data_IF_224499255316
#
_entry.id   IF_224499255316
#
_cell.length_a   1.000
_cell.length_b   1.000
_cell.length_c   1.000
_cell.angle_alpha   90.00
_cell.angle_beta   90.00
_cell.angle_gamma   90.00
#
_symmetry.space_group_name_H-M   'P 1'
#
loop_
_entity.id
_entity.type
_entity.pdbx_description
1 polymer ?
2 non-polymer ?
#
# COMPACT_ATOMS: atom_id res chain seq x y z
N UNK A 2 -14.71 8.02 11.02
CA UNK A 2 -13.31 8.09 10.51
C UNK A 2 -12.69 6.70 10.46
N UNK A 3 -12.50 6.08 11.63
CA UNK A 3 -11.90 4.75 11.68
C UNK A 3 -12.72 3.81 10.85
N UNK A 4 -14.03 4.04 10.86
CA UNK A 4 -14.92 3.18 10.11
C UNK A 4 -15.04 3.60 8.65
N UNK A 5 -14.00 4.22 8.11
CA UNK A 5 -13.97 4.57 6.70
C UNK A 5 -12.57 4.15 6.38
N UNK A 6 -11.68 4.48 7.31
CA UNK A 6 -10.29 4.12 7.24
C UNK A 6 -10.23 2.60 7.20
N UNK A 7 -11.40 1.99 7.37
CA UNK A 7 -11.52 0.56 7.37
C UNK A 7 -12.46 0.05 6.29
N UNK A 8 -13.63 0.66 6.19
CA UNK A 8 -14.61 0.23 5.22
C UNK A 8 -14.45 0.86 3.88
N UNK A 9 -13.48 1.76 3.73
CA UNK A 9 -13.25 2.39 2.45
C UNK A 9 -11.82 2.05 1.96
N UNK A 10 -11.02 1.51 2.85
CA UNK A 10 -9.66 1.20 2.48
C UNK A 10 -9.39 -0.24 2.72
N UNK A 11 -9.58 -0.62 3.98
CA UNK A 11 -9.36 -1.99 4.40
C UNK A 11 -10.32 -2.98 3.77
N UNK A 12 -11.37 -2.53 3.10
CA UNK A 12 -12.27 -3.50 2.51
C UNK A 12 -12.79 -3.03 1.15
N UNK A 13 -11.86 -2.94 0.20
CA UNK A 13 -12.16 -2.51 -1.17
C UNK A 13 -12.21 -3.70 -2.11
N UNK A 14 -12.55 -3.41 -3.36
CA UNK A 14 -12.69 -4.40 -4.42
C UNK A 14 -11.48 -4.71 -5.29
N UNK A 15 -10.34 -4.95 -4.66
CA UNK A 15 -9.15 -5.25 -5.45
C UNK A 15 -9.43 -6.32 -6.50
N UNK A 16 -9.03 -6.03 -7.74
CA UNK A 16 -9.26 -6.96 -8.82
C UNK A 16 -10.77 -7.16 -8.93
N UNK A 17 -11.34 -7.95 -8.03
CA UNK A 17 -12.77 -8.18 -8.07
C UNK A 17 -13.34 -8.87 -6.85
N UNK A 18 -12.65 -8.78 -5.72
CA UNK A 18 -13.11 -9.42 -4.47
C UNK A 18 -12.62 -8.72 -3.19
N UNK A 19 -13.57 -8.29 -2.35
CA UNK A 19 -13.26 -7.61 -1.09
C UNK A 19 -12.43 -8.50 -0.19
N UNK A 20 -12.13 -8.01 1.00
CA UNK A 20 -11.37 -8.79 1.96
C UNK A 20 -12.42 -9.62 2.69
N UNK A 21 -12.27 -9.80 4.00
CA UNK A 21 -13.24 -10.59 4.75
C UNK A 21 -13.64 -9.96 6.09
N UNK A 22 -12.64 -9.48 6.82
CA UNK A 22 -12.88 -8.88 8.10
C UNK A 22 -11.67 -8.07 8.51
N UNK A 23 -11.75 -6.75 8.32
CA UNK A 23 -10.68 -5.85 8.70
C UNK A 23 -10.97 -5.37 10.10
N UNK A 24 -9.98 -4.75 10.71
CA UNK A 24 -10.11 -4.25 12.07
C UNK A 24 -8.81 -3.56 12.45
N UNK A 25 -8.94 -2.38 13.04
CA UNK A 25 -7.78 -1.64 13.48
C UNK A 25 -7.86 -1.68 14.98
N UNK A 26 -6.77 -2.02 15.65
CA UNK A 26 -6.82 -2.10 17.11
C UNK A 26 -5.61 -1.42 17.75
N UNK A 27 -5.74 -1.10 19.02
CA UNK A 27 -4.66 -0.45 19.70
C UNK A 27 -3.69 -1.48 20.18
N UNK A 28 -2.51 -1.00 20.54
CA UNK A 28 -1.45 -1.84 21.06
C UNK A 28 -1.91 -2.40 22.39
N UNK A 29 -3.21 -2.24 22.68
CA UNK A 29 -3.79 -2.72 23.94
C UNK A 29 -5.10 -3.48 23.79
N UNK A 30 -5.56 -3.66 22.55
CA UNK A 30 -6.79 -4.39 22.34
C UNK A 30 -7.96 -3.47 22.05
N UNK A 31 -7.86 -2.23 22.54
CA UNK A 31 -8.90 -1.25 22.31
C UNK A 31 -9.26 -1.31 20.83
N UNK A 32 -10.49 -1.69 20.52
CA UNK A 32 -10.95 -1.83 19.15
C UNK A 32 -11.36 -0.54 18.45
N UNK A 33 -10.40 0.24 17.96
CA UNK A 33 -10.71 1.49 17.27
C UNK A 33 -11.83 1.31 16.25
N UNK A 34 -11.71 0.32 15.40
CA UNK A 34 -12.76 0.08 14.43
C UNK A 34 -12.52 -1.28 13.79
N UNK A 35 -13.58 -1.82 13.20
CA UNK A 35 -13.49 -3.13 12.61
C UNK A 35 -14.72 -3.49 11.81
N UNK A 36 -14.52 -4.41 10.87
CA UNK A 36 -15.59 -4.88 10.02
C UNK A 36 -16.73 -5.43 10.87
N UNK A 37 -17.89 -5.49 10.24
CA UNK A 37 -19.10 -5.99 10.87
C UNK A 37 -18.88 -7.45 11.19
N UNK A 38 -18.13 -8.13 10.34
CA UNK A 38 -17.87 -9.54 10.51
C UNK A 38 -16.53 -9.86 11.14
N UNK A 39 -15.96 -8.91 11.87
CA UNK A 39 -14.69 -9.17 12.52
C UNK A 39 -14.97 -9.96 13.80
N UNK A 40 -14.09 -10.94 14.13
CA UNK A 40 -14.08 -11.86 15.27
C UNK A 40 -13.58 -11.37 16.65
N UNK A 41 -14.33 -11.72 17.69
CA UNK A 41 -13.97 -11.32 19.04
C UNK A 41 -12.64 -11.96 19.34
N UNK A 42 -11.58 -11.18 19.17
CA UNK A 42 -10.24 -11.65 19.46
C UNK A 42 -10.21 -11.87 20.96
N UNK A 43 -9.04 -11.66 21.55
CA UNK A 43 -8.84 -11.83 22.98
C UNK A 43 -7.72 -10.92 23.41
N UNK A 44 -7.93 -10.18 24.49
CA UNK A 44 -6.89 -9.27 24.99
C UNK A 44 -5.52 -9.95 24.94
N UNK A 45 -5.49 -11.25 25.17
CA UNK A 45 -4.24 -12.00 25.15
C UNK A 45 -3.76 -12.30 23.74
N UNK A 46 -4.63 -12.88 22.93
CA UNK A 46 -4.28 -13.21 21.57
C UNK A 46 -3.48 -12.02 21.07
N UNK A 47 -3.92 -10.85 21.50
CA UNK A 47 -3.29 -9.59 21.15
C UNK A 47 -1.94 -9.41 21.86
N UNK A 48 -1.88 -9.74 23.15
CA UNK A 48 -0.66 -9.60 23.92
C UNK A 48 0.47 -10.41 23.31
N UNK A 49 0.12 -11.56 22.75
CA UNK A 49 1.06 -12.48 22.09
C UNK A 49 1.63 -11.74 20.90
N UNK A 50 0.72 -11.24 20.08
CA UNK A 50 1.06 -10.46 18.91
C UNK A 50 2.13 -9.46 19.29
N UNK A 51 1.88 -8.69 20.34
CA UNK A 51 2.84 -7.68 20.80
C UNK A 51 4.15 -8.31 21.24
N UNK A 52 4.04 -9.51 21.81
CA UNK A 52 5.18 -10.27 22.32
C UNK A 52 6.16 -10.57 21.20
N UNK A 53 5.63 -11.13 20.11
CA UNK A 53 6.44 -11.47 18.94
C UNK A 53 7.06 -10.20 18.33
N UNK A 54 6.29 -9.13 18.27
CA UNK A 54 6.78 -7.88 17.70
C UNK A 54 8.08 -7.41 18.35
N UNK A 55 8.19 -7.58 19.65
CA UNK A 55 9.40 -7.17 20.35
C UNK A 55 10.48 -8.22 20.14
N UNK A 56 10.06 -9.47 20.08
CA UNK A 56 10.95 -10.60 19.90
C UNK A 56 10.33 -11.58 18.92
N UNK A 57 10.60 -11.39 17.61
CA UNK A 57 10.06 -12.24 16.54
C UNK A 57 10.12 -13.73 16.90
N UNK A 58 9.27 -14.52 16.27
CA UNK A 58 9.25 -15.95 16.52
C UNK A 58 8.29 -16.40 17.60
N UNK A 59 8.64 -16.15 18.86
CA UNK A 59 7.82 -16.52 20.02
C UNK A 59 6.35 -16.82 19.74
N UNK A 60 5.72 -16.08 18.83
CA UNK A 60 4.32 -16.34 18.51
C UNK A 60 4.30 -17.60 17.65
N UNK A 61 5.00 -17.53 16.53
CA UNK A 61 5.11 -18.60 15.54
C UNK A 61 5.05 -20.04 16.06
N UNK A 62 5.81 -20.35 17.13
CA UNK A 62 5.81 -21.71 17.70
C UNK A 62 4.41 -22.24 17.96
N UNK A 63 3.71 -21.57 18.87
CA UNK A 63 2.35 -21.92 19.26
C UNK A 63 1.31 -21.47 18.22
N UNK A 64 1.74 -20.59 17.31
CA UNK A 64 0.84 -20.09 16.29
C UNK A 64 0.04 -18.91 16.82
N UNK A 65 -0.79 -18.34 15.97
CA UNK A 65 -1.63 -17.22 16.34
C UNK A 65 -3.09 -17.59 16.26
N UNK A 66 -3.72 -17.69 17.44
CA UNK A 66 -5.13 -17.99 17.53
C UNK A 66 -5.69 -16.63 17.86
N UNK A 67 -6.77 -16.28 17.19
CA UNK A 67 -7.40 -15.00 17.43
C UNK A 67 -8.65 -14.97 16.59
N UNK A 68 -9.62 -14.20 17.05
CA UNK A 68 -10.87 -14.16 16.33
C UNK A 68 -11.40 -15.57 16.42
N UNK A 69 -10.73 -16.36 17.25
CA UNK A 69 -11.10 -17.75 17.46
C UNK A 69 -10.14 -18.73 16.83
N UNK A 70 -10.03 -18.66 15.50
CA UNK A 70 -9.17 -19.55 14.72
C UNK A 70 -7.68 -19.34 14.95
N UNK A 71 -6.92 -20.42 14.75
CA UNK A 71 -5.48 -20.43 14.88
C UNK A 71 -4.90 -20.27 13.48
N UNK A 72 -3.71 -19.68 13.40
CA UNK A 72 -3.04 -19.50 12.12
C UNK A 72 -1.60 -19.93 12.19
N UNK A 73 -1.06 -20.21 11.02
CA UNK A 73 0.32 -20.62 10.90
C UNK A 73 1.09 -19.39 10.43
N UNK A 74 1.91 -18.85 11.32
CA UNK A 74 2.69 -17.68 11.01
C UNK A 74 3.41 -18.00 9.70
N UNK A 75 4.03 -17.02 9.08
CA UNK A 75 4.71 -17.25 7.81
C UNK A 75 5.98 -16.43 7.69
N UNK A 76 5.81 -15.19 7.24
CA UNK A 76 6.92 -14.26 7.08
C UNK A 76 6.45 -12.79 7.26
N UNK A 77 7.29 -11.97 7.87
CA UNK A 77 6.94 -10.58 8.08
C UNK A 77 8.08 -9.80 8.72
N UNK A 78 8.12 -8.49 8.46
CA UNK A 78 9.19 -7.64 9.00
C UNK A 78 9.29 -7.75 10.50
N UNK A 79 10.34 -8.45 10.99
CA UNK A 79 10.56 -8.65 12.41
C UNK A 79 10.45 -7.34 13.17
N UNK A 80 9.33 -7.20 13.90
CA UNK A 80 9.08 -6.01 14.67
C UNK A 80 8.07 -5.11 14.00
N UNK A 81 7.73 -5.42 12.76
CA UNK A 81 6.78 -4.59 12.04
C UNK A 81 5.59 -5.35 11.46
N UNK A 82 5.84 -6.50 10.84
CA UNK A 82 4.72 -7.24 10.28
C UNK A 82 4.68 -8.70 10.69
N UNK A 83 3.50 -9.29 10.54
CA UNK A 83 3.30 -10.67 10.89
C UNK A 83 2.19 -11.20 10.02
N UNK A 84 2.49 -12.30 9.32
CA UNK A 84 1.53 -12.97 8.44
C UNK A 84 1.18 -14.34 8.98
N UNK A 85 -0.09 -14.68 8.86
CA UNK A 85 -0.57 -15.95 9.34
C UNK A 85 -1.45 -16.50 8.25
N UNK A 86 -1.59 -17.81 8.21
CA UNK A 86 -2.41 -18.43 7.19
C UNK A 86 -3.05 -19.71 7.67
N UNK A 87 -4.23 -20.01 7.13
CA UNK A 87 -4.96 -21.22 7.47
C UNK A 87 -5.61 -21.64 6.16
N UNK A 88 -4.97 -22.62 5.49
CA UNK A 88 -5.48 -23.10 4.22
C UNK A 88 -5.62 -21.98 3.22
N UNK A 89 -6.72 -22.02 2.47
CA UNK A 89 -6.97 -20.99 1.48
C UNK A 89 -6.63 -19.61 2.09
N UNK A 90 -7.53 -19.13 2.97
CA UNK A 90 -7.36 -17.84 3.63
C UNK A 90 -6.25 -17.75 4.66
N UNK A 91 -6.16 -16.59 5.30
CA UNK A 91 -5.14 -16.35 6.32
C UNK A 91 -5.27 -14.96 6.91
N UNK A 92 -4.25 -14.50 7.63
CA UNK A 92 -4.28 -13.18 8.27
C UNK A 92 -2.96 -12.40 8.18
N UNK A 93 -3.04 -11.09 8.43
CA UNK A 93 -1.87 -10.22 8.39
C UNK A 93 -2.02 -9.15 9.48
N UNK A 94 -0.93 -8.86 10.17
CA UNK A 94 -0.98 -7.87 11.24
C UNK A 94 0.06 -6.78 11.10
N UNK A 95 -0.37 -5.69 10.49
CA UNK A 95 0.46 -4.52 10.28
C UNK A 95 0.43 -3.77 11.63
N UNK A 96 1.61 -3.57 12.20
CA UNK A 96 1.74 -2.89 13.49
C UNK A 96 2.13 -1.44 13.33
N UNK A 97 1.22 -0.54 13.65
CA UNK A 97 1.55 0.87 13.55
C UNK A 97 2.24 1.29 14.84
N UNK A 98 2.51 2.59 14.97
CA UNK A 98 3.19 3.09 16.16
C UNK A 98 2.31 3.14 17.39
N UNK A 99 1.00 2.99 17.17
CA UNK A 99 0.04 3.03 18.26
C UNK A 99 -1.09 2.01 18.07
N UNK A 100 -1.29 1.57 16.84
CA UNK A 100 -2.32 0.59 16.55
C UNK A 100 -1.75 -0.60 15.78
N UNK A 101 -2.67 -1.40 15.28
CA UNK A 101 -2.34 -2.59 14.54
C UNK A 101 -3.49 -2.79 13.56
N UNK A 102 -3.14 -2.80 12.28
CA UNK A 102 -4.16 -3.00 11.28
C UNK A 102 -4.25 -4.51 11.22
N UNK A 103 -5.36 -5.03 10.70
CA UNK A 103 -5.51 -6.47 10.60
C UNK A 103 -6.49 -6.87 9.50
N UNK A 104 -6.12 -7.90 8.75
CA UNK A 104 -6.93 -8.38 7.66
C UNK A 104 -7.06 -9.89 7.68
N UNK A 105 -8.26 -10.32 7.36
CA UNK A 105 -8.66 -11.73 7.32
C UNK A 105 -9.19 -12.02 5.92
N UNK A 106 -8.75 -13.13 5.33
CA UNK A 106 -9.19 -13.46 3.99
C UNK A 106 -9.40 -14.95 3.76
N UNK A 107 -10.09 -15.25 2.67
CA UNK A 107 -10.38 -16.63 2.32
C UNK A 107 -10.51 -16.60 0.80
N UNK A 108 -10.26 -17.73 0.17
CA UNK A 108 -10.33 -17.79 -1.28
C UNK A 108 -11.56 -17.04 -1.81
N UNK A 109 -11.45 -16.43 -3.00
CA UNK A 109 -10.31 -16.34 -3.95
C UNK A 109 -9.37 -15.13 -3.79
N UNK A 110 -9.19 -14.65 -2.56
CA UNK A 110 -8.34 -13.49 -2.30
C UNK A 110 -6.92 -13.84 -1.83
N UNK A 111 -6.00 -13.85 -2.78
CA UNK A 111 -4.59 -14.16 -2.55
C UNK A 111 -4.04 -13.49 -1.31
N UNK A 112 -3.04 -14.12 -0.66
CA UNK A 112 -2.48 -13.50 0.54
C UNK A 112 -1.88 -12.19 0.08
N UNK A 113 -1.24 -12.25 -1.08
CA UNK A 113 -0.62 -11.07 -1.65
C UNK A 113 -1.62 -9.94 -1.53
N UNK A 114 -2.76 -10.09 -2.20
CA UNK A 114 -3.80 -9.08 -2.17
C UNK A 114 -4.03 -8.54 -0.74
N UNK A 115 -4.26 -9.43 0.22
CA UNK A 115 -4.45 -8.96 1.58
C UNK A 115 -3.32 -8.00 1.95
N UNK A 116 -2.09 -8.51 1.96
CA UNK A 116 -0.91 -7.71 2.27
C UNK A 116 -1.07 -6.29 1.74
N UNK A 117 -1.05 -6.21 0.41
CA UNK A 117 -1.18 -4.95 -0.29
C UNK A 117 -2.02 -4.01 0.57
N UNK A 118 -3.18 -4.50 0.99
CA UNK A 118 -4.13 -3.72 1.77
C UNK A 118 -3.84 -3.41 3.23
N UNK A 119 -3.63 -4.43 4.05
CA UNK A 119 -3.34 -4.14 5.44
C UNK A 119 -2.12 -3.23 5.47
N UNK A 120 -1.06 -3.70 4.84
CA UNK A 120 0.22 -3.01 4.78
C UNK A 120 0.12 -1.61 4.20
N UNK A 121 -0.87 -1.42 3.34
CA UNK A 121 -1.13 -0.15 2.69
C UNK A 121 -1.29 0.93 3.79
N UNK A 122 -2.45 0.90 4.43
CA UNK A 122 -2.77 1.84 5.50
C UNK A 122 -1.60 1.98 6.45
N UNK A 123 -1.19 0.87 7.05
CA UNK A 123 -0.06 0.89 7.97
C UNK A 123 0.99 1.95 7.67
N UNK A 124 1.44 2.03 6.40
CA UNK A 124 2.43 3.01 5.97
C UNK A 124 1.95 4.39 6.41
N UNK A 125 0.77 4.70 5.89
CA UNK A 125 0.04 5.92 6.12
C UNK A 125 0.12 6.41 7.58
N UNK A 126 -0.76 5.84 8.40
CA UNK A 126 -0.87 6.14 9.80
C UNK A 126 0.48 6.32 10.42
N UNK A 127 1.37 5.38 10.17
CA UNK A 127 2.71 5.51 10.73
C UNK A 127 3.23 6.92 10.50
N UNK A 128 3.28 7.31 9.24
CA UNK A 128 3.75 8.63 8.87
C UNK A 128 2.50 9.46 8.73
N UNK A 129 2.05 9.91 9.88
CA UNK A 129 0.87 10.75 10.02
C UNK A 129 0.77 11.01 11.50
N UNK A 130 1.52 10.23 12.27
CA UNK A 130 1.51 10.42 13.69
C UNK A 130 1.24 9.19 14.53
N UNK A 131 0.84 8.09 13.92
CA UNK A 131 0.54 6.91 14.74
C UNK A 131 1.45 5.71 14.49
N UNK B 2 -10.60 -2.71 -16.84
CA UNK B 2 -9.69 -3.24 -15.79
C UNK B 2 -8.66 -2.21 -15.36
N UNK B 3 -7.79 -1.81 -16.29
CA UNK B 3 -6.77 -0.82 -15.97
C UNK B 3 -7.42 0.43 -15.47
N UNK B 4 -8.57 0.72 -16.04
CA UNK B 4 -9.30 1.91 -15.67
C UNK B 4 -10.18 1.71 -14.43
N UNK B 5 -9.77 0.79 -13.55
CA UNK B 5 -10.48 0.57 -12.30
C UNK B 5 -9.28 0.46 -11.38
N UNK B 6 -8.30 -0.28 -11.89
CA UNK B 6 -7.04 -0.47 -11.20
C UNK B 6 -6.43 0.91 -11.01
N UNK B 7 -7.09 1.89 -11.60
CA UNK B 7 -6.64 3.26 -11.53
C UNK B 7 -7.67 4.18 -10.90
N UNK B 8 -8.91 4.08 -11.36
CA UNK B 8 -9.95 4.95 -10.85
C UNK B 8 -10.63 4.41 -9.62
N UNK B 9 -10.23 3.23 -9.15
CA UNK B 9 -10.83 2.67 -7.95
C UNK B 9 -9.73 2.47 -6.89
N UNK B 10 -8.49 2.58 -7.31
CA UNK B 10 -7.40 2.39 -6.38
C UNK B 10 -6.54 3.59 -6.37
N UNK B 11 -6.01 3.90 -7.55
CA UNK B 11 -5.13 5.04 -7.73
C UNK B 11 -5.79 6.38 -7.47
N UNK B 12 -7.11 6.42 -7.34
CA UNK B 12 -7.74 7.71 -7.08
C UNK B 12 -8.91 7.59 -6.12
N UNK B 13 -8.58 7.23 -4.88
CA UNK B 13 -9.56 7.07 -3.81
C UNK B 13 -9.54 8.28 -2.87
N UNK B 14 -10.44 8.24 -1.90
CA UNK B 14 -10.63 9.31 -0.91
C UNK B 14 -9.87 9.20 0.39
N UNK B 15 -8.58 8.92 0.33
CA UNK B 15 -7.81 8.81 1.56
C UNK B 15 -8.08 10.00 2.49
N UNK B 16 -8.36 9.69 3.75
CA UNK B 16 -8.66 10.72 4.72
C UNK B 16 -9.87 11.50 4.20
N UNK B 17 -9.66 12.36 3.21
CA UNK B 17 -10.78 13.13 2.67
C UNK B 17 -10.47 13.87 1.40
N UNK B 18 -9.45 13.43 0.65
CA UNK B 18 -9.07 14.08 -0.61
C UNK B 18 -8.40 13.15 -1.62
N UNK B 19 -8.99 13.03 -2.82
CA UNK B 19 -8.47 12.17 -3.90
C UNK B 19 -7.07 12.60 -4.28
N UNK B 20 -6.52 11.93 -5.28
CA UNK B 20 -5.19 12.27 -5.76
C UNK B 20 -5.43 13.37 -6.78
N UNK B 21 -4.68 13.36 -7.89
CA UNK B 21 -4.87 14.40 -8.91
C UNK B 21 -4.89 13.86 -10.33
N UNK B 22 -3.93 12.97 -10.61
CA UNK B 22 -3.83 12.39 -11.93
C UNK B 22 -2.98 11.14 -11.87
N UNK B 23 -3.63 9.99 -11.85
CA UNK B 23 -2.95 8.70 -11.82
C UNK B 23 -2.78 8.26 -13.26
N UNK B 24 -1.94 7.26 -13.44
CA UNK B 24 -1.67 6.73 -14.76
C UNK B 24 -0.72 5.56 -14.62
N UNK B 25 -1.03 4.48 -15.32
CA UNK B 25 -0.17 3.31 -15.31
C UNK B 25 0.40 3.25 -16.69
N UNK B 26 1.71 3.08 -16.83
CA UNK B 26 2.32 3.03 -18.15
C UNK B 26 3.32 1.91 -18.26
N UNK B 27 3.62 1.55 -19.50
CA UNK B 27 4.55 0.47 -19.71
C UNK B 27 5.94 1.01 -19.66
N UNK B 28 6.88 0.08 -19.52
CA UNK B 28 8.30 0.39 -19.48
C UNK B 28 8.68 0.98 -20.85
N UNK B 29 7.68 1.30 -21.67
CA UNK B 29 7.91 1.85 -23.01
C UNK B 29 7.06 3.08 -23.33
N UNK B 30 6.23 3.51 -22.40
CA UNK B 30 5.41 4.67 -22.65
C UNK B 30 3.97 4.31 -22.96
N UNK B 31 3.78 3.09 -23.46
CA UNK B 31 2.45 2.60 -23.79
C UNK B 31 1.56 2.93 -22.59
N UNK B 32 0.55 3.77 -22.80
CA UNK B 32 -0.34 4.20 -21.74
C UNK B 32 -1.45 3.23 -21.40
N UNK B 33 -1.17 2.19 -20.61
CA UNK B 33 -2.19 1.22 -20.21
C UNK B 33 -3.47 1.91 -19.76
N UNK B 34 -3.34 2.85 -18.84
CA UNK B 34 -4.52 3.55 -18.39
C UNK B 34 -4.07 4.78 -17.58
N UNK B 35 -4.97 5.73 -17.45
CA UNK B 35 -4.66 6.95 -16.76
C UNK B 35 -5.87 7.82 -16.53
N UNK B 36 -5.75 8.67 -15.52
CA UNK B 36 -6.80 9.59 -15.15
C UNK B 36 -7.17 10.45 -16.34
N UNK B 37 -8.37 11.00 -16.26
CA UNK B 37 -8.91 11.88 -17.28
C UNK B 37 -8.02 13.10 -17.37
N UNK B 38 -7.51 13.52 -16.21
CA UNK B 38 -6.69 14.71 -16.13
C UNK B 38 -5.19 14.43 -16.11
N UNK B 39 -4.78 13.27 -16.63
CA UNK B 39 -3.37 12.96 -16.66
C UNK B 39 -2.76 13.68 -17.86
N UNK B 40 -1.53 14.21 -17.70
CA UNK B 40 -0.69 14.96 -18.66
C UNK B 40 0.12 14.20 -19.74
N UNK B 41 0.07 14.71 -20.96
CA UNK B 41 0.78 14.10 -22.06
C UNK B 41 2.25 14.14 -21.73
N UNK B 42 2.74 13.04 -21.20
CA UNK B 42 4.15 12.92 -20.85
C UNK B 42 4.89 13.00 -22.18
N UNK B 43 6.02 12.30 -22.24
CA UNK B 43 6.84 12.25 -23.44
C UNK B 43 7.61 10.94 -23.42
N UNK B 44 7.60 10.24 -24.56
CA UNK B 44 8.30 8.97 -24.65
C UNK B 44 9.68 9.06 -23.99
N UNK B 45 10.30 10.24 -24.08
CA UNK B 45 11.61 10.45 -23.46
C UNK B 45 11.51 10.66 -21.97
N UNK B 46 10.69 11.62 -21.55
CA UNK B 46 10.53 11.89 -20.15
C UNK B 46 10.52 10.54 -19.46
N UNK B 47 9.89 9.60 -20.14
CA UNK B 47 9.78 8.23 -19.67
C UNK B 47 11.13 7.48 -19.75
N UNK B 48 11.84 7.65 -20.87
CA UNK B 48 13.12 6.99 -21.07
C UNK B 48 14.11 7.34 -19.96
N UNK B 49 14.04 8.59 -19.51
CA UNK B 49 14.89 9.12 -18.44
C UNK B 49 14.57 8.34 -17.20
N UNK B 50 13.27 8.29 -16.88
CA UNK B 50 12.77 7.55 -15.74
C UNK B 50 13.41 6.18 -15.72
N UNK B 51 13.36 5.48 -16.84
CA UNK B 51 13.96 4.15 -16.96
C UNK B 51 15.46 4.18 -16.75
N UNK B 52 16.07 5.28 -17.21
CA UNK B 52 17.51 5.50 -17.12
C UNK B 52 17.96 5.50 -15.67
N UNK B 53 17.29 6.31 -14.86
CA UNK B 53 17.60 6.42 -13.44
C UNK B 53 17.36 5.08 -12.74
N UNK B 54 16.28 4.37 -13.10
CA UNK B 54 15.98 3.09 -12.48
C UNK B 54 17.14 2.12 -12.56
N UNK B 55 17.84 2.11 -13.69
CA UNK B 55 18.98 1.22 -13.84
C UNK B 55 20.18 1.78 -13.11
N UNK B 56 20.29 3.10 -13.14
CA UNK B 56 21.38 3.81 -12.49
C UNK B 56 20.84 5.04 -11.79
N UNK B 57 20.43 4.88 -10.50
CA UNK B 57 19.88 5.96 -9.68
C UNK B 57 20.66 7.25 -9.85
N UNK B 58 19.98 8.37 -9.56
CA UNK B 58 20.63 9.67 -9.68
C UNK B 58 20.46 10.37 -11.01
N UNK B 59 21.18 9.89 -12.03
CA UNK B 59 21.14 10.44 -13.38
C UNK B 59 19.91 11.32 -13.72
N UNK B 60 18.74 10.95 -13.23
CA UNK B 60 17.54 11.75 -13.51
C UNK B 60 17.66 12.99 -12.64
N UNK B 61 17.73 12.75 -11.32
CA UNK B 61 17.83 13.78 -10.29
C UNK B 61 18.56 15.08 -10.66
N UNK B 62 19.74 14.98 -11.29
CA UNK B 62 20.51 16.18 -11.67
C UNK B 62 19.66 17.18 -12.45
N UNK B 63 19.20 16.74 -13.62
CA UNK B 63 18.38 17.55 -14.51
C UNK B 63 16.91 17.65 -14.05
N UNK B 64 16.54 16.75 -13.14
CA UNK B 64 15.19 16.72 -12.63
C UNK B 64 14.30 15.90 -13.54
N UNK B 65 13.02 15.77 -13.16
CA UNK B 65 12.08 15.01 -13.95
C UNK B 65 10.98 15.92 -14.46
N UNK B 66 11.00 16.14 -15.77
CA UNK B 66 9.98 16.96 -16.42
C UNK B 66 9.13 15.90 -17.07
N UNK B 67 7.83 16.05 -16.94
CA UNK B 67 6.93 15.10 -17.55
C UNK B 67 5.53 15.62 -17.31
N UNK B 68 4.63 15.25 -18.20
CA UNK B 68 3.28 15.75 -18.06
C UNK B 68 3.42 17.25 -18.24
N UNK B 69 4.63 17.65 -18.65
CA UNK B 69 4.94 19.05 -18.88
C UNK B 69 5.85 19.63 -17.80
N UNK B 70 5.35 19.65 -16.57
CA UNK B 70 6.08 20.20 -15.42
C UNK B 70 7.32 19.41 -15.03
N UNK B 71 8.27 20.13 -14.44
CA UNK B 71 9.52 19.58 -13.95
C UNK B 71 9.35 19.34 -12.46
N UNK B 72 10.07 18.34 -11.95
CA UNK B 72 10.01 18.02 -10.53
C UNK B 72 11.39 17.87 -9.95
N UNK B 73 11.45 18.03 -8.64
CA UNK B 73 12.70 17.87 -7.93
C UNK B 73 12.67 16.49 -7.28
N UNK B 74 13.52 15.60 -7.79
CA UNK B 74 13.59 14.26 -7.28
C UNK B 74 13.75 14.40 -5.76
N UNK B 75 13.63 13.31 -5.03
CA UNK B 75 13.75 13.37 -3.59
C UNK B 75 14.42 12.14 -3.02
N UNK B 76 13.62 11.11 -2.79
CA UNK B 76 14.12 9.85 -2.25
C UNK B 76 13.24 8.67 -2.75
N UNK B 77 13.87 7.52 -3.03
CA UNK B 77 13.12 6.36 -3.48
C UNK B 77 14.04 5.16 -3.64
N UNK B 78 13.45 3.95 -3.51
CA UNK B 78 14.22 2.72 -3.63
C UNK B 78 15.00 2.65 -4.94
N UNK B 79 16.32 2.85 -4.86
CA UNK B 79 17.18 2.81 -6.05
C UNK B 79 16.89 1.58 -6.90
N UNK B 80 16.23 1.83 -8.03
CA UNK B 80 15.90 0.76 -8.95
C UNK B 80 14.44 0.37 -8.85
N UNK B 81 13.75 0.90 -7.85
CA UNK B 81 12.35 0.57 -7.64
C UNK B 81 11.42 1.76 -7.55
N UNK B 82 11.81 2.78 -6.79
CA UNK B 82 10.94 3.95 -6.69
C UNK B 82 11.64 5.27 -6.95
N UNK B 83 10.84 6.27 -7.25
CA UNK B 83 11.35 7.59 -7.52
C UNK B 83 10.29 8.58 -7.16
N UNK B 84 10.67 9.54 -6.30
CA UNK B 84 9.75 10.59 -5.86
C UNK B 84 10.21 11.95 -6.37
N UNK B 85 9.23 12.75 -6.76
CA UNK B 85 9.52 14.07 -7.28
C UNK B 85 8.55 15.00 -6.63
N UNK B 86 8.93 16.26 -6.52
CA UNK B 86 8.07 17.25 -5.88
C UNK B 86 8.24 18.63 -6.48
N UNK B 87 7.16 19.39 -6.47
CA UNK B 87 7.15 20.75 -6.98
C UNK B 87 6.23 21.51 -6.02
N UNK B 88 6.86 22.21 -5.06
CA UNK B 88 6.11 22.97 -4.08
C UNK B 88 5.13 22.09 -3.33
N UNK B 89 3.93 22.60 -3.11
CA UNK B 89 2.91 21.84 -2.41
C UNK B 89 2.91 20.39 -2.94
N UNK B 90 2.37 20.22 -4.16
CA UNK B 90 2.29 18.91 -4.80
C UNK B 90 3.60 18.31 -5.28
N UNK B 91 3.49 17.15 -5.93
CA UNK B 91 4.66 16.45 -6.43
C UNK B 91 4.27 15.17 -7.16
N UNK B 92 5.24 14.29 -7.41
CA UNK B 92 4.96 13.03 -8.12
C UNK B 92 5.72 11.82 -7.55
N UNK B 93 5.26 10.62 -7.92
CA UNK B 93 5.86 9.37 -7.47
C UNK B 93 5.78 8.35 -8.62
N UNK B 94 6.86 7.61 -8.83
CA UNK B 94 6.88 6.63 -9.89
C UNK B 94 7.27 5.24 -9.43
N UNK B 95 6.24 4.44 -9.16
CA UNK B 95 6.39 3.07 -8.73
C UNK B 95 6.64 2.29 -10.01
N UNK B 96 7.78 1.58 -10.05
CA UNK B 96 8.16 0.80 -11.22
C UNK B 96 7.87 -0.67 -11.04
N UNK B 97 6.91 -1.19 -11.78
CA UNK B 97 6.59 -2.59 -11.68
C UNK B 97 7.54 -3.36 -12.58
N UNK B 98 7.30 -4.66 -12.73
CA UNK B 98 8.16 -5.49 -13.56
C UNK B 98 7.94 -5.31 -15.04
N UNK B 99 6.85 -4.63 -15.38
CA UNK B 99 6.50 -4.39 -16.77
C UNK B 99 5.87 -3.01 -16.98
N UNK B 100 5.35 -2.42 -15.91
CA UNK B 100 4.76 -1.11 -15.99
C UNK B 100 5.36 -0.16 -14.95
N UNK B 101 4.71 0.98 -14.82
CA UNK B 101 5.12 2.00 -13.91
C UNK B 101 3.85 2.70 -13.47
N UNK B 102 3.60 2.69 -12.17
CA UNK B 102 2.42 3.36 -11.67
C UNK B 102 2.91 4.80 -11.52
N UNK B 103 1.99 5.74 -11.48
CA UNK B 103 2.36 7.14 -11.31
C UNK B 103 1.23 7.96 -10.70
N UNK B 104 1.64 8.84 -9.77
CA UNK B 104 0.69 9.68 -9.09
C UNK B 104 1.18 11.11 -9.03
N UNK B 105 0.22 12.02 -9.21
CA UNK B 105 0.41 13.46 -9.21
C UNK B 105 -0.50 14.06 -8.13
N UNK B 106 0.03 14.96 -7.33
CA UNK B 106 -0.76 15.56 -6.27
C UNK B 106 -0.46 17.03 -6.03
N UNK B 107 -1.36 17.66 -5.29
CA UNK B 107 -1.22 19.07 -4.97
C UNK B 107 -1.96 19.22 -3.66
N UNK B 108 -1.60 20.23 -2.89
CA UNK B 108 -2.23 20.44 -1.59
C UNK B 108 -3.75 20.28 -1.70
N UNK B 109 -4.41 19.76 -0.63
CA UNK B 109 -3.90 19.32 0.69
C UNK B 109 -3.51 17.84 0.84
N UNK B 110 -3.03 17.23 -0.24
CA UNK B 110 -2.66 15.82 -0.23
C UNK B 110 -1.16 15.55 -0.02
N UNK B 111 -0.81 15.28 1.23
CA UNK B 111 0.57 15.01 1.63
C UNK B 111 1.29 14.07 0.67
N UNK B 112 2.62 14.22 0.55
CA UNK B 112 3.35 13.33 -0.34
C UNK B 112 3.14 11.94 0.21
N UNK B 113 3.21 11.85 1.54
CA UNK B 113 3.02 10.58 2.21
C UNK B 113 1.83 9.90 1.59
N UNK B 114 0.67 10.54 1.72
CA UNK B 114 -0.57 10.00 1.17
C UNK B 114 -0.37 9.46 -0.26
N UNK B 115 0.18 10.28 -1.15
CA UNK B 115 0.42 9.80 -2.50
C UNK B 115 1.13 8.46 -2.46
N UNK B 116 2.35 8.46 -1.91
CA UNK B 116 3.14 7.24 -1.77
C UNK B 116 2.24 6.04 -1.47
N UNK B 117 1.68 6.08 -0.28
CA UNK B 117 0.79 5.05 0.21
C UNK B 117 0.10 4.42 -1.01
N UNK B 118 -0.49 5.28 -1.83
CA UNK B 118 -1.24 4.85 -3.00
C UNK B 118 -0.51 4.33 -4.22
N UNK B 119 0.39 5.11 -4.79
CA UNK B 119 1.10 4.62 -5.96
C UNK B 119 1.77 3.32 -5.55
N UNK B 120 2.57 3.40 -4.51
CA UNK B 120 3.32 2.27 -3.98
C UNK B 120 2.45 1.07 -3.62
N UNK B 121 1.20 1.36 -3.27
CA UNK B 121 0.24 0.33 -2.90
C UNK B 121 0.14 -0.68 -4.04
N UNK B 122 -0.52 -0.27 -5.12
CA UNK B 122 -0.70 -1.11 -6.28
C UNK B 122 0.60 -1.77 -6.67
N UNK B 123 1.62 -0.96 -6.95
CA UNK B 123 2.92 -1.49 -7.32
C UNK B 123 3.25 -2.84 -6.69
N UNK B 124 3.05 -2.96 -5.38
CA UNK B 124 3.32 -4.21 -4.64
C UNK B 124 2.58 -5.33 -5.36
N UNK B 125 1.27 -5.12 -5.41
CA UNK B 125 0.30 -5.99 -6.04
C UNK B 125 0.81 -6.59 -7.37
N UNK B 126 0.62 -5.81 -8.43
CA UNK B 126 1.02 -6.17 -9.77
C UNK B 126 2.32 -6.90 -9.77
N UNK B 127 3.31 -6.36 -9.10
CA UNK B 127 4.59 -7.04 -9.06
C UNK B 127 4.38 -8.51 -8.76
N UNK B 128 3.74 -8.78 -7.63
CA UNK B 128 3.46 -10.15 -7.23
C UNK B 128 2.06 -10.42 -7.69
N UNK B 129 1.99 -10.76 -8.96
CA UNK B 129 0.77 -11.09 -9.63
C UNK B 129 1.20 -11.43 -11.04
N UNK B 130 2.45 -11.07 -11.35
CA UNK B 130 2.97 -11.36 -12.65
C UNK B 130 3.56 -10.19 -13.43
N UNK B 131 3.39 -8.97 -12.96
CA UNK B 131 3.93 -7.85 -13.72
C UNK B 131 5.04 -7.07 -13.00
#
# INVERSE_FOLDING_TARGET
MSWQTYVDDHLMCDIDGHRLTAAAIIGHDGSVWAQSSSFPQFKSDEVAAVMKDFDEPGSLAPTGLHLGGTKYMVIQGEPGAVIRGKKGSGGITVKRTGQALIIGIYDEPLTPGQCNMIVERLGDYLLDQGL
MSWQTYVDDHLMCDIDGHRLTAAAIIGHDGSVWAQSSSFPQFKSDEVAAVMKDFDEPGSLAPTGLHLGGTKYMVIQGEPGAVIRGKKGSGGITVKRTGQALIIGIYDEPLTPGQCNMIVERLGDYLLDQGL
#
